data_IF_884622930820
#
_entry.id   IF_884622930820
#
_cell.length_a   1.000
_cell.length_b   1.000
_cell.length_c   1.000
_cell.angle_alpha   90.00
_cell.angle_beta   90.00
_cell.angle_gamma   90.00
#
_symmetry.space_group_name_H-M   'P 1'
#
loop_
_entity.id
_entity.type
_entity.pdbx_description
1 polymer ?
#
# COMPACT_ATOMS: atom_id res chain seq x y z
N UNK A 1 8.68 -5.34 -25.97
CA UNK A 1 8.27 -5.19 -24.81
C UNK A 1 9.32 -5.52 -23.82
N UNK A 2 9.60 -4.93 -22.68
CA UNK A 2 10.51 -5.14 -21.88
C UNK A 2 10.34 -6.40 -20.69
N UNK A 3 11.49 -6.64 -19.97
CA UNK A 3 11.73 -7.50 -18.84
C UNK A 3 11.17 -6.74 -17.34
N UNK A 4 10.24 -7.66 -16.59
CA UNK A 4 9.94 -7.21 -15.12
C UNK A 4 11.48 -7.32 -14.19
N UNK A 5 11.55 -6.21 -13.49
CA UNK A 5 13.02 -5.90 -12.72
C UNK A 5 12.46 -6.23 -11.82
N UNK A 6 12.78 -7.93 -11.43
CA UNK A 6 12.65 -8.37 -10.18
C UNK A 6 13.14 -8.03 -8.79
N UNK A 7 13.85 -6.62 -9.29
CA UNK A 7 14.50 -6.38 -8.19
C UNK A 7 14.08 -4.83 -7.44
N UNK A 8 13.71 -4.46 -8.73
CA UNK A 8 12.53 -3.23 -8.68
C UNK A 8 11.28 -3.81 -7.82
N UNK A 9 10.39 -4.79 -8.28
CA UNK A 9 9.72 -5.59 -7.78
C UNK A 9 9.83 -5.78 -6.15
N UNK A 10 10.62 -6.23 -5.57
CA UNK A 10 10.98 -6.57 -4.16
C UNK A 10 11.51 -5.27 -3.44
N UNK A 11 11.89 -4.35 -3.95
CA UNK A 11 12.68 -2.80 -3.44
C UNK A 11 11.02 -2.12 -3.21
N UNK A 12 10.29 -2.24 -3.78
CA UNK A 12 8.84 -1.46 -4.12
C UNK A 12 8.22 -2.24 -2.82
N UNK A 13 7.78 -3.87 -2.69
CA UNK A 13 6.88 -3.94 -1.74
C UNK A 13 7.60 -4.24 -0.38
N UNK A 14 9.30 -3.75 -0.69
CA UNK A 14 9.38 -3.26 1.13
C UNK A 14 9.00 -1.75 1.19
N UNK A 15 9.55 -1.23 0.21
CA UNK A 15 8.96 0.47 0.73
C UNK A 15 7.49 0.45 0.96
N UNK A 16 6.64 -0.31 0.46
CA UNK A 16 5.22 -0.36 0.51
C UNK A 16 5.48 -0.85 2.27
N UNK A 17 5.84 -1.60 2.42
CA UNK A 17 5.39 -2.42 3.53
C UNK A 17 6.29 -1.40 4.93
N UNK A 18 7.40 -0.41 4.45
CA UNK A 18 8.14 0.08 5.31
C UNK A 18 7.19 1.28 5.71
N UNK A 19 6.22 1.76 4.78
CA UNK A 19 5.40 2.76 4.78
C UNK A 19 4.14 2.60 5.66
N UNK A 20 4.01 1.30 5.85
CA UNK A 20 2.63 0.61 6.42
C UNK A 20 2.86 0.52 7.75
N UNK A 21 4.08 -0.10 8.50
CA UNK A 21 4.76 0.16 9.36
C UNK A 21 5.10 1.59 10.22
N UNK A 22 5.49 2.35 9.57
CA UNK A 22 4.77 3.72 9.68
C UNK A 22 4.11 4.43 10.04
N UNK A 23 3.20 3.79 9.18
CA UNK A 23 1.37 4.78 8.70
C UNK A 23 0.72 4.12 9.83
N UNK A 24 0.58 3.03 10.28
CA UNK A 24 0.29 2.05 11.63
C UNK A 24 0.59 1.77 12.63
N UNK A 25 1.94 2.81 12.92
CA UNK A 25 2.47 2.42 14.20
C UNK A 25 2.56 4.11 14.26
N UNK A 26 3.78 5.21 13.83
CA UNK A 26 3.93 6.03 14.47
C UNK A 26 3.10 7.20 14.37
N UNK A 27 2.71 7.41 12.74
CA UNK A 27 2.20 8.40 12.24
C UNK A 27 0.59 8.74 12.59
N UNK A 28 -0.33 7.39 12.39
CA UNK A 28 -1.62 7.32 13.52
C UNK A 28 -2.04 6.02 13.98
N UNK A 29 -1.16 5.24 14.40
CA UNK A 29 -1.15 4.30 14.97
C UNK A 29 -2.31 4.11 15.98
N UNK A 30 -2.15 5.27 17.06
CA UNK A 30 -3.29 5.95 18.10
C UNK A 30 -4.84 6.04 17.77
N UNK A 31 -4.89 6.73 16.82
CA UNK A 31 -6.36 7.35 15.89
C UNK A 31 -6.79 5.74 15.71
N UNK A 32 -5.94 5.30 14.47
CA UNK A 32 -6.27 3.87 13.81
C UNK A 32 -6.82 2.99 14.56
N UNK A 33 -5.97 2.74 15.92
CA UNK A 33 -6.79 2.08 17.12
C UNK A 33 -8.32 2.29 17.78
N UNK A 34 -8.32 3.10 17.86
CA UNK A 34 -9.31 3.90 18.68
C UNK A 34 -10.54 3.68 17.53
N UNK A 35 -10.21 4.01 16.40
CA UNK A 35 -11.44 3.58 15.30
C UNK A 35 -11.83 2.34 14.92
N UNK A 36 -10.90 1.59 15.35
CA UNK A 36 -10.93 -0.04 15.24
C UNK A 36 -11.26 -1.03 16.86
N UNK A 37 -12.01 0.07 17.64
CA UNK A 37 -12.28 -0.38 19.04
C UNK A 37 -11.23 -1.62 19.68
N UNK A 38 -10.12 -1.03 18.98
CA UNK A 38 -8.69 -2.14 19.66
C UNK A 38 -8.66 -1.89 21.10
N UNK A 39 -8.55 -2.41 22.15
CA UNK A 39 -8.07 -2.02 23.38
C UNK A 39 -6.89 -2.71 23.56
N UNK A 40 -5.77 -1.90 24.80
CA UNK A 40 -4.53 -2.50 24.87
C UNK A 40 -4.90 -4.45 25.11
N UNK A 41 -5.80 -4.96 25.84
CA UNK A 41 -6.22 -6.35 25.82
C UNK A 41 -5.92 -7.08 24.70
N UNK A 42 -6.69 -6.77 23.09
CA UNK A 42 -7.24 -6.83 22.30
C UNK A 42 -6.01 -7.03 20.98
N UNK A 43 -4.51 -6.94 21.35
CA UNK A 43 -3.59 -6.64 20.21
C UNK A 43 -3.43 -8.28 20.35
N UNK A 44 -3.42 -9.02 19.09
CA UNK A 44 -3.15 -10.16 18.73
C UNK A 44 -1.79 -10.70 18.92
N UNK A 45 -1.50 -11.50 20.07
CA UNK A 45 -0.01 -11.62 20.38
C UNK A 45 0.33 -13.24 19.62
N UNK A 46 -0.74 -13.67 18.77
CA UNK A 46 -0.76 -14.52 18.14
C UNK A 46 -0.75 -14.50 17.30
N UNK A 47 -0.36 -15.14 16.11
CA UNK A 47 -0.32 -14.59 14.26
C UNK A 47 0.29 -13.04 13.79
N UNK A 48 0.79 -12.59 14.38
CA UNK A 48 1.72 -11.30 13.89
C UNK A 48 2.50 -12.02 12.94
N UNK A 49 3.45 -12.88 13.10
CA UNK A 49 4.12 -13.40 11.90
C UNK A 49 3.52 -13.62 10.55
N UNK A 50 2.07 -13.85 10.69
CA UNK A 50 1.18 -14.75 9.56
C UNK A 50 0.29 -13.33 9.24
N UNK A 51 0.41 -12.08 10.25
CA UNK A 51 -0.19 -10.23 9.36
C UNK A 51 0.95 -9.91 8.90
N UNK A 52 2.34 -10.33 9.38
CA UNK A 52 3.49 -9.39 8.77
C UNK A 52 4.11 -9.73 7.44
N UNK A 53 3.55 -11.76 7.32
CA UNK A 53 4.04 -12.01 5.95
C UNK A 53 3.24 -12.24 5.14
N UNK A 54 1.72 -11.97 5.80
CA UNK A 54 0.61 -12.08 4.63
C UNK A 54 0.76 -10.88 4.12
N UNK A 55 1.05 -9.69 4.77
CA UNK A 55 1.02 -7.92 4.36
C UNK A 55 2.21 -7.88 3.48
N UNK A 56 3.24 -8.40 3.27
CA UNK A 56 4.55 -8.49 2.77
C UNK A 56 4.18 -9.07 1.19
N UNK A 57 3.34 -10.30 0.90
CA UNK A 57 2.75 -11.48 -0.33
C UNK A 57 2.04 -10.76 -0.77
N UNK A 58 0.82 -9.90 0.17
CA UNK A 58 0.11 -9.34 -0.99
C UNK A 58 0.48 -7.84 -1.14
N UNK A 59 1.21 -7.48 -0.66
CA UNK A 59 2.60 -6.07 -1.56
C UNK A 59 2.92 -6.51 -2.32
N UNK A 60 3.90 -7.74 -1.95
CA UNK A 60 4.75 -8.34 -3.44
C UNK A 60 3.68 -8.64 -4.47
N UNK A 61 2.64 -8.81 -4.74
CA UNK A 61 1.75 -8.96 -5.75
C UNK A 61 1.36 -7.61 -6.31
N UNK A 62 0.92 -7.03 -5.46
CA UNK A 62 0.80 -5.44 -5.80
C UNK A 62 1.73 -4.75 -6.75
N UNK A 63 3.33 -5.17 -6.55
CA UNK A 63 4.33 -4.55 -6.63
C UNK A 63 4.92 -5.20 -8.35
N UNK A 64 3.98 -6.81 -8.54
CA UNK A 64 4.22 -7.45 -9.20
C UNK A 64 3.59 -6.66 -10.55
N UNK A 65 2.07 -6.32 -10.12
CA UNK A 65 1.39 -6.26 -11.26
C UNK A 65 1.91 -4.79 -11.92
N UNK A 66 2.29 -3.60 -10.65
CA UNK A 66 3.13 -2.24 -11.46
C UNK A 66 3.89 -2.94 -12.23
N UNK A 67 5.02 -3.79 -11.96
CA UNK A 67 6.31 -3.78 -12.67
C UNK A 67 5.71 -4.08 -13.90
N UNK A 68 4.87 -5.17 -13.94
CA UNK A 68 4.54 -5.87 -15.40
C UNK A 68 3.90 -4.74 -16.28
N UNK A 69 3.09 -3.42 -15.62
CA UNK A 69 2.14 -2.15 -16.38
C UNK A 69 3.99 -1.66 -16.98
N UNK A 70 4.83 -1.41 -15.95
CA UNK A 70 5.87 -0.47 -16.38
C UNK A 70 6.94 -1.01 -17.46
N UNK A 71 7.01 -2.74 -17.35
CA UNK A 71 8.07 -3.04 -18.29
C UNK A 71 7.17 -3.32 -19.48
N UNK A 72 5.51 -2.92 -19.53
CA UNK A 72 5.16 -2.97 -20.99
C UNK A 72 5.51 -1.05 -21.55
N UNK A 73 5.68 -0.26 -21.43
CA UNK A 73 6.12 0.86 -20.98
C UNK A 73 7.56 1.23 -20.96
N UNK A 74 8.78 0.57 -21.78
CA UNK A 74 9.92 1.11 -21.72
C UNK A 74 10.90 2.61 -21.67
N UNK A 75 9.98 3.40 -22.21
CA UNK A 75 9.96 4.85 -22.73
C UNK A 75 9.15 5.74 -21.89
N UNK A 76 8.51 5.08 -20.31
CA UNK A 76 8.12 6.10 -19.88
C UNK A 76 8.67 6.87 -18.66
N UNK A 77 8.06 8.23 -18.73
CA UNK A 77 8.54 9.66 -18.29
C UNK A 77 8.20 9.61 -16.72
N UNK A 78 9.36 10.23 -16.21
CA UNK A 78 9.51 9.73 -14.81
C UNK A 78 8.04 10.28 -14.16
N UNK A 79 7.40 11.10 -14.29
CA UNK A 79 6.23 11.43 -13.48
C UNK A 79 5.03 10.47 -13.77
N UNK A 80 5.21 9.58 -14.47
CA UNK A 80 4.21 8.87 -15.02
C UNK A 80 4.35 7.31 -13.71
N UNK A 81 5.42 7.03 -13.67
CA UNK A 81 5.69 6.34 -12.80
C UNK A 81 4.56 6.22 -11.31
N UNK A 82 4.67 7.99 -10.70
CA UNK A 82 4.12 8.64 -9.57
C UNK A 82 2.70 8.81 -10.30
N UNK A 83 1.70 8.67 -10.98
CA UNK A 83 0.99 9.10 -11.45
C UNK A 83 0.04 7.68 -11.89
N UNK A 84 0.52 6.90 -12.58
CA UNK A 84 -0.05 5.33 -12.39
C UNK A 84 -0.19 4.48 -10.67
N UNK A 85 1.47 4.74 -10.57
CA UNK A 85 1.31 4.16 -9.20
C UNK A 85 0.15 4.92 -8.20
N UNK A 86 0.27 5.92 -7.54
CA UNK A 86 -0.96 6.80 -6.94
C UNK A 86 -2.04 6.53 -7.91
N UNK A 87 -2.23 6.33 -8.98
CA UNK A 87 -3.95 6.22 -9.64
C UNK A 87 -4.43 5.22 -9.39
N UNK A 88 -3.45 3.95 -9.06
CA UNK A 88 -4.31 2.71 -9.18
C UNK A 88 -4.65 2.86 -7.53
N UNK A 89 -3.92 3.47 -6.30
CA UNK A 89 -4.46 3.64 -5.15
C UNK A 89 -5.42 4.75 -5.32
N UNK A 90 -5.40 5.77 -5.80
CA UNK A 90 -6.39 6.92 -5.45
C UNK A 90 -7.75 6.74 -6.17
N UNK A 91 -7.89 5.82 -7.32
CA UNK A 91 -8.98 6.18 -7.88
C UNK A 91 -9.44 4.41 -8.12
N UNK A 92 -8.94 3.09 -7.93
CA UNK A 92 -9.22 1.84 -7.40
C UNK A 92 -9.70 1.66 -6.48
N UNK A 93 -8.31 1.03 -5.61
CA UNK A 93 -8.01 0.72 -4.39
C UNK A 93 -9.23 1.84 -2.95
N UNK A 94 -8.69 2.81 -3.02
CA UNK A 94 -9.17 3.97 -2.55
C UNK A 94 -10.81 3.56 -2.73
N UNK A 95 -11.27 4.02 -3.44
CA UNK A 95 -13.19 3.86 -3.49
C UNK A 95 -13.44 2.60 -3.20
N UNK A 96 -12.65 1.61 -3.75
CA UNK A 96 -13.30 0.26 -3.09
C UNK A 96 -13.12 0.01 -1.65
N UNK A 97 -12.23 0.01 -1.13
CA UNK A 97 -12.36 0.11 0.19
C UNK A 97 -13.21 0.91 0.78
N UNK A 98 -13.18 2.51 0.48
CA UNK A 98 -14.31 3.04 1.18
C UNK A 98 -15.90 2.77 0.77
N UNK A 99 -15.91 2.35 -0.11
CA UNK A 99 -17.30 1.28 -0.66
C UNK A 99 -17.65 0.68 0.78
N UNK A 100 -16.63 -0.39 0.61
CA UNK A 100 -17.16 -1.34 1.88
C UNK A 100 -16.90 -0.30 3.28
N UNK A 101 -16.61 0.42 3.60
CA UNK A 101 -16.63 0.95 4.67
C UNK A 101 -18.18 1.57 4.84
N UNK A 102 -18.43 2.05 3.95
CA UNK A 102 -20.14 2.82 4.11
C UNK A 102 -20.99 1.38 4.33
N UNK A 103 -20.92 0.88 3.48
CA UNK A 103 -21.66 -0.39 3.69
C UNK A 103 -21.29 -0.82 5.16
N UNK A 104 -20.20 -1.20 5.80
CA UNK A 104 -20.15 -1.45 6.91
C UNK A 104 -20.16 -0.62 8.40
N UNK A 105 -20.52 0.86 8.02
CA UNK A 105 -20.81 1.71 8.64
C UNK A 105 -19.65 2.09 9.57
N UNK A 106 -18.10 1.95 8.76
CA UNK A 106 -17.01 2.76 9.67
C UNK A 106 -16.94 3.64 9.19
N UNK A 107 -16.30 4.97 10.00
CA UNK A 107 -15.95 6.20 10.26
C UNK A 107 -15.13 7.10 9.01
N UNK A 108 -15.62 7.94 8.50
CA UNK A 108 -14.77 8.81 7.60
C UNK A 108 -13.51 8.86 8.17
N UNK A 109 -13.49 9.16 9.44
CA UNK A 109 -11.51 9.50 9.94
C UNK A 109 -10.72 7.97 9.72
N UNK A 110 -11.51 6.40 9.90
CA UNK A 110 -10.62 5.59 9.77
C UNK A 110 -10.45 5.25 8.15
N UNK A 111 -11.45 5.68 7.58
CA UNK A 111 -11.55 5.74 5.65
C UNK A 111 -10.71 6.95 5.78
N UNK A 112 -10.58 7.97 5.90
CA UNK A 112 -9.01 8.68 5.34
C UNK A 112 -8.14 8.16 5.95
N UNK A 113 -7.93 7.71 7.08
CA UNK A 113 -6.48 6.91 7.59
C UNK A 113 -5.85 5.46 6.85
N UNK A 114 -6.96 5.20 6.45
CA UNK A 114 -6.44 3.73 5.33
C UNK A 114 -6.17 4.29 3.68
N UNK A 115 -7.31 5.05 3.58
CA UNK A 115 -7.23 5.48 2.30
C UNK A 115 -5.76 6.10 2.06
N UNK A 116 -5.55 7.39 2.75
CA UNK A 116 -3.81 7.67 2.92
C UNK A 116 -2.99 7.06 2.86
N UNK A 117 -2.93 5.74 3.91
CA UNK A 117 -1.92 4.94 3.52
C UNK A 117 -1.94 4.58 2.32
N UNK A 118 -2.59 3.76 1.55
CA UNK A 118 -3.14 2.84 0.14
C UNK A 118 -2.09 4.17 0.05
N UNK A 119 -2.24 5.30 -0.79
CA UNK A 119 -1.91 6.13 -1.93
C UNK A 119 -0.55 6.31 -1.44
N UNK A 120 -0.05 6.36 -0.49
CA UNK A 120 1.45 6.94 0.41
C UNK A 120 2.38 5.47 -0.26
N UNK A 121 1.33 4.19 0.13
CA UNK A 121 2.33 3.07 -0.15
C UNK A 121 3.06 2.76 -1.45
N UNK A 122 1.90 3.12 -2.54
CA UNK A 122 1.76 3.23 -4.26
C UNK A 122 2.79 4.33 -4.31
N UNK A 123 2.74 5.17 -3.85
CA UNK A 123 3.63 6.15 -3.95
C UNK A 123 5.04 5.59 -3.92
N UNK A 124 5.29 5.31 -2.92
CA UNK A 124 6.49 4.80 -2.66
C UNK A 124 6.98 3.55 -3.63
N UNK A 125 6.20 2.85 -3.82
CA UNK A 125 6.22 1.64 -4.81
C UNK A 125 6.60 2.14 -6.18
N UNK A 126 6.24 3.23 -6.28
CA UNK A 126 6.33 3.99 -7.65
C UNK A 126 7.55 5.04 -8.05
N UNK A 127 8.23 4.97 -7.12
CA UNK A 127 9.40 5.55 -6.39
C UNK A 127 10.22 4.85 -6.74
N UNK A 128 10.04 3.30 -5.72
CA UNK A 128 11.27 2.49 -6.08
C UNK A 128 11.42 1.68 -7.76
N UNK A 129 9.84 1.59 -8.47
CA UNK A 129 10.33 1.58 -10.05
C UNK A 129 11.20 2.68 -10.42
N UNK A 130 11.03 4.08 -10.13
CA UNK A 130 11.50 4.88 -11.28
C UNK A 130 12.98 5.09 -10.55
N UNK A 131 13.50 4.62 -9.51
CA UNK A 131 15.02 4.78 -9.04
C UNK A 131 15.51 3.16 -9.98
N UNK A 132 14.85 2.45 -9.99
CA UNK A 132 15.57 1.08 -10.67
C UNK A 132 14.52 1.14 -12.26
N UNK A 133 14.86 1.82 -13.05
CA UNK A 133 14.06 1.88 -14.36
C UNK A 133 15.50 1.37 -15.14
#
# INVERSE_FOLDING_TARGET
MGAINFGAVLLAAVAAFAVGSLWYGLLFGKPWREEMGMTAASAPRHGMAVLLGGNFVLLLASAFLLGHMFARNPDLRSFLYFMMAGGVAAFFIVPALWINYLYQGRSLRLAMIDGGYWVSAYLAMGTAFWLLR
#
